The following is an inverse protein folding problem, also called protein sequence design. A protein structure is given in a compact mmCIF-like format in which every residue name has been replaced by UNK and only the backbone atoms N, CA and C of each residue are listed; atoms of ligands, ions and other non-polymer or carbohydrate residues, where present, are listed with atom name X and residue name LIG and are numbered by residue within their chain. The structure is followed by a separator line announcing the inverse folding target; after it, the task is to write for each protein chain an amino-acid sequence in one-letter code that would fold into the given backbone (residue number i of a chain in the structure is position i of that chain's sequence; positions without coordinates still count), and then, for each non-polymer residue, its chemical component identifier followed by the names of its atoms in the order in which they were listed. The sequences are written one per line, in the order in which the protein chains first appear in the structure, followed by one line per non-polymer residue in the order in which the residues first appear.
data_IF_290180139467
#
_entry.id   IF_290180139467
#
_cell.length_a   1.000
_cell.length_b   1.000
_cell.length_c   1.000
_cell.angle_alpha   90.00
_cell.angle_beta   90.00
_cell.angle_gamma   90.00
#
_symmetry.space_group_name_H-M   'P 1'
#
loop_
_entity.id
_entity.type
_entity.pdbx_description
1 polymer ?
#
# COMPACT_ATOMS: atom_id res chain seq x y z
N UNK A 1 -0.94 -16.45 -2.71
CA UNK A 1 -2.51 -16.37 -2.91
C UNK A 1 -2.96 -15.03 -3.76
N UNK A 2 -2.69 -13.47 -3.34
CA UNK A 2 -3.08 -12.37 -3.41
C UNK A 2 -1.79 -12.19 -4.76
N UNK A 3 -0.81 -12.28 -4.51
CA UNK A 3 -0.13 -11.89 -5.48
C UNK A 3 -0.32 -12.36 -7.20
N UNK A 4 -0.77 -13.52 -7.22
CA UNK A 4 -1.16 -13.62 -8.41
C UNK A 4 -2.39 -12.66 -9.42
N UNK A 5 -3.78 -12.71 -8.37
CA UNK A 5 -4.36 -11.34 -8.25
C UNK A 5 -4.03 -10.46 -9.54
N UNK A 6 -3.00 -9.84 -8.15
CA UNK A 6 -2.59 -8.06 -8.51
C UNK A 6 -1.41 -8.70 -9.70
N UNK A 7 -0.86 -9.12 -10.19
CA UNK A 7 -0.45 -9.61 -11.58
C UNK A 7 -1.19 -9.43 -12.59
N UNK A 8 -2.30 -9.95 -12.21
CA UNK A 8 -3.37 -10.02 -13.69
C UNK A 8 -4.26 -8.68 -13.88
N UNK A 9 -4.15 -7.22 -13.06
CA UNK A 9 -4.54 -6.47 -13.12
C UNK A 9 -3.93 -5.70 -13.90
N UNK A 10 -4.15 -4.42 -14.02
CA UNK A 10 -3.72 -3.57 -15.26
C UNK A 10 -3.07 -2.45 -14.40
N UNK A 11 -2.03 -1.89 -14.55
CA UNK A 11 -1.58 -1.10 -13.49
C UNK A 11 -1.83 0.33 -13.85
N UNK A 12 -2.41 1.48 -12.68
CA UNK A 12 -3.17 2.48 -12.56
C UNK A 12 -3.14 2.82 -10.95
N UNK A 13 -4.42 3.46 -11.19
CA UNK A 13 -4.05 4.10 -9.48
C UNK A 13 -5.32 3.29 -8.62
N UNK A 14 -4.70 3.22 -7.49
CA UNK A 14 -5.09 2.48 -6.56
C UNK A 14 -5.45 3.41 -4.88
N UNK A 15 -6.50 3.22 -5.03
CA UNK A 15 -6.42 3.85 -3.41
C UNK A 15 -7.20 2.65 -2.21
N UNK A 16 -6.58 2.50 -1.39
CA UNK A 16 -6.60 1.35 -0.15
C UNK A 16 -7.36 2.50 0.89
N UNK A 17 -8.49 2.02 1.23
CA UNK A 17 -9.08 3.10 2.51
C UNK A 17 -9.39 1.71 3.86
N UNK A 18 -8.72 2.65 4.31
CA UNK A 18 -8.76 1.79 5.83
C UNK A 18 -7.24 1.17 5.70
N UNK A 19 -6.10 1.47 5.74
CA UNK A 19 -5.14 0.71 5.10
C UNK A 19 -4.37 0.59 6.26
N UNK A 20 -4.71 1.01 7.50
CA UNK A 20 -4.18 0.30 8.43
C UNK A 20 -2.47 0.59 8.66
N UNK A 21 -1.20 -0.62 8.85
CA UNK A 21 0.09 -0.30 8.75
C UNK A 21 0.40 -0.25 7.47
N UNK A 22 -0.36 0.00 6.61
CA UNK A 22 -0.27 -0.03 5.22
C UNK A 22 0.79 -1.50 4.56
N UNK A 23 0.71 -2.78 4.67
CA UNK A 23 1.42 -3.84 4.11
C UNK A 23 0.87 -3.80 2.78
N UNK A 24 -0.93 -3.97 2.43
CA UNK A 24 -1.38 -4.22 1.23
C UNK A 24 -0.72 -3.08 0.36
N UNK A 25 -0.75 -1.74 0.37
CA UNK A 25 -0.63 -0.37 0.02
C UNK A 25 1.40 -0.58 -0.46
N UNK A 26 2.20 -0.86 0.25
CA UNK A 26 3.66 -1.05 -0.36
C UNK A 26 3.49 -2.33 -0.51
N UNK A 27 2.92 -3.10 -0.94
CA UNK A 27 2.87 -4.68 -1.68
C UNK A 27 2.38 -3.93 -3.30
N UNK A 28 0.86 -3.36 -3.30
CA UNK A 28 1.08 -3.09 -4.29
C UNK A 28 1.46 -1.81 -5.19
N UNK A 29 2.43 -1.15 -4.44
CA UNK A 29 3.42 0.51 -4.79
C UNK A 29 4.11 -1.06 -5.27
N UNK A 30 4.90 -1.85 -4.64
CA UNK A 30 6.11 -2.64 -5.39
C UNK A 30 5.67 -3.35 -6.19
N UNK A 31 4.63 -3.44 -7.17
CA UNK A 31 3.70 -4.13 -8.12
C UNK A 31 3.54 -3.74 -8.92
N UNK A 32 4.10 -1.57 -9.11
CA UNK A 32 3.78 -0.97 -9.89
C UNK A 32 2.43 -0.40 -10.35
N UNK A 33 1.87 -0.19 -9.24
CA UNK A 33 0.53 1.00 -9.30
C UNK A 33 1.26 2.04 -8.36
N UNK A 34 0.24 3.17 -8.76
CA UNK A 34 0.31 4.49 -8.17
C UNK A 34 -0.62 4.64 -6.80
N UNK A 35 -0.53 4.39 -5.33
CA UNK A 35 -1.45 3.57 -4.63
C UNK A 35 -1.12 5.44 -4.06
N UNK A 36 -2.73 5.56 -3.46
CA UNK A 36 -2.84 6.10 -2.31
C UNK A 36 -3.50 5.66 -1.03
N UNK A 37 -2.71 5.66 0.00
CA UNK A 37 -3.28 5.07 1.38
C UNK A 37 -3.64 5.61 2.46
N UNK A 38 -5.17 5.68 2.33
CA UNK A 38 -5.86 5.97 3.52
C UNK A 38 -6.20 5.41 4.83
N UNK A 39 -6.33 5.89 6.29
CA UNK A 39 -6.26 5.63 6.97
C UNK A 39 -6.58 6.91 8.20
N UNK A 40 -7.76 6.68 9.22
CA UNK A 40 -8.81 7.82 9.91
C UNK A 40 -7.24 7.85 11.23
N UNK A 41 -6.35 6.64 11.81
CA UNK A 41 -5.80 6.79 12.83
C UNK A 41 -4.30 7.63 12.35
N UNK A 42 -3.56 8.20 13.08
CA UNK A 42 -2.88 8.86 13.00
C UNK A 42 -1.63 7.63 13.15
N UNK A 43 -1.79 7.12 13.79
CA UNK A 43 -0.60 5.64 14.26
C UNK A 43 -0.69 4.96 13.04
N UNK A 44 -1.19 4.68 12.27
CA UNK A 44 -1.18 3.97 11.41
C UNK A 44 -0.61 4.66 10.09
N UNK A 45 -0.70 5.58 9.65
CA UNK A 45 0.05 6.57 9.04
C UNK A 45 1.35 6.68 8.87
N UNK A 46 1.65 7.02 10.68
CA UNK A 46 2.85 7.14 11.27
C UNK A 46 3.73 5.67 10.87
N UNK A 47 3.34 4.16 11.04
CA UNK A 47 3.81 3.43 10.75
C UNK A 47 3.82 2.94 9.57
N UNK A 48 3.01 3.12 8.35
CA UNK A 48 3.28 3.02 7.05
C UNK A 48 4.67 4.10 6.72
N UNK A 49 4.95 5.49 7.10
CA UNK A 49 5.99 6.03 6.56
C UNK A 49 7.07 5.52 7.02
N UNK A 50 7.47 5.26 8.52
CA UNK A 50 8.33 4.80 9.16
C UNK A 50 8.89 3.10 8.07
N UNK A 51 7.69 2.45 7.58
CA UNK A 51 7.65 0.67 6.60
C UNK A 51 8.38 1.40 5.57
N UNK A 52 7.98 2.31 4.96
CA UNK A 52 8.56 2.98 3.68
C UNK A 52 9.78 3.27 3.71
N UNK A 53 10.34 4.47 4.79
CA UNK A 53 11.66 4.77 5.09
C UNK A 53 12.68 3.61 4.94
N UNK A 54 12.16 2.77 5.95
CA UNK A 54 13.09 1.84 6.22
C UNK A 54 13.00 0.59 5.12
N UNK A 55 12.84 0.99 3.97
CA UNK A 55 12.62 0.15 2.88
C UNK A 55 13.46 0.89 1.62
N UNK A 56 13.55 1.85 2.24
CA UNK A 56 15.01 2.70 0.51
C UNK A 56 15.97 2.48 1.03
#
# INVERSE_FOLDING_TARGET
MYVDLISKLKKGDVCIIGCGRGYDAVMFSKKGFNVTAVDFAPSAIQALKEMVESQK
#
